data_IF_292740159894
#
_entry.id   IF_292740159894
#
_cell.length_a   1.000
_cell.length_b   1.000
_cell.length_c   1.000
_cell.angle_alpha   90.00
_cell.angle_beta   90.00
_cell.angle_gamma   90.00
#
_symmetry.space_group_name_H-M   'P 1'
#
loop_
_entity.id
_entity.type
_entity.pdbx_description
1 polymer ?
#
# COMPACT_ATOMS: atom_id res chain seq x y z
N UNK A 1 4.10 19.89 -1.86
CA UNK A 1 5.36 19.43 -1.66
C UNK A 1 4.97 18.07 -0.68
N UNK A 2 5.76 16.99 -1.01
CA UNK A 2 6.18 15.99 0.17
C UNK A 2 7.03 15.88 0.92
N UNK A 3 7.22 15.62 2.27
CA UNK A 3 8.18 15.54 2.92
C UNK A 3 8.14 14.09 3.66
N UNK A 4 9.32 13.38 3.85
CA UNK A 4 9.95 12.19 4.50
C UNK A 4 9.45 12.09 5.82
N UNK A 5 9.24 11.00 6.21
CA UNK A 5 8.54 10.62 8.07
C UNK A 5 9.71 9.94 8.22
N UNK A 6 10.19 10.30 9.61
CA UNK A 6 11.10 8.97 10.10
C UNK A 6 10.32 8.07 10.99
N UNK A 7 9.86 7.00 10.32
CA UNK A 7 9.25 5.95 11.36
C UNK A 7 10.11 4.70 12.24
N UNK A 8 9.55 4.38 13.40
CA UNK A 8 10.54 3.24 13.76
C UNK A 8 9.98 1.89 13.22
N UNK A 9 11.50 1.47 12.51
CA UNK A 9 10.80 -0.14 11.51
C UNK A 9 11.88 -1.13 12.30
N UNK A 10 11.86 -1.14 13.55
CA UNK A 10 12.47 -2.27 14.58
C UNK A 10 11.38 -3.98 13.57
N UNK A 11 10.46 -3.13 13.83
CA UNK A 11 9.43 -4.47 13.14
C UNK A 11 8.12 -3.54 12.63
N UNK A 12 7.20 -4.77 11.92
CA UNK A 12 6.36 -4.37 11.25
C UNK A 12 5.10 -3.59 12.08
N UNK A 13 5.01 -4.01 13.38
CA UNK A 13 4.18 -3.52 14.01
C UNK A 13 4.53 -2.68 14.84
N UNK A 14 5.94 -2.29 15.27
CA UNK A 14 6.61 -0.99 15.42
C UNK A 14 6.28 0.58 14.27
N UNK A 15 6.46 0.15 12.80
CA UNK A 15 6.05 0.73 11.64
C UNK A 15 4.38 1.29 11.18
N UNK A 16 3.69 0.15 11.73
CA UNK A 16 2.36 0.21 11.57
C UNK A 16 1.55 1.64 12.93
N UNK A 17 2.45 1.34 13.86
CA UNK A 17 2.23 2.26 14.88
C UNK A 17 2.38 3.67 14.44
N UNK A 18 3.90 3.37 14.28
CA UNK A 18 3.98 4.72 13.48
C UNK A 18 3.76 5.79 12.34
N UNK A 19 2.73 4.65 11.66
CA UNK A 19 1.79 4.92 10.32
C UNK A 19 0.71 5.55 10.83
N UNK A 20 -0.16 4.89 12.11
CA UNK A 20 -1.50 5.27 12.84
C UNK A 20 -0.68 6.49 13.10
N UNK A 21 0.60 7.32 14.23
CA UNK A 21 0.47 8.31 14.79
C UNK A 21 0.63 9.72 13.48
N UNK A 22 1.01 8.62 12.44
CA UNK A 22 0.84 9.82 11.42
C UNK A 22 -0.02 10.64 10.94
N UNK A 23 -1.03 9.31 10.50
CA UNK A 23 -2.41 9.09 10.09
C UNK A 23 -2.96 10.01 11.19
N UNK A 24 -3.05 10.42 12.24
CA UNK A 24 -3.83 11.15 13.28
C UNK A 24 -3.15 12.43 13.51
N UNK A 25 -2.44 12.46 13.49
CA UNK A 25 -1.91 14.02 13.17
C UNK A 25 -1.87 14.87 12.07
N UNK A 26 -2.76 14.37 10.70
CA UNK A 26 -2.63 14.97 9.24
C UNK A 26 -3.65 15.87 9.45
N UNK A 27 -3.60 16.84 8.91
CA UNK A 27 -4.35 17.97 8.92
C UNK A 27 -5.37 17.37 7.71
N UNK A 28 -6.89 18.14 7.75
CA UNK A 28 -7.90 17.69 6.34
C UNK A 28 -7.32 18.28 5.28
N UNK A 29 -7.02 17.33 4.42
CA UNK A 29 -6.87 17.45 2.82
C UNK A 29 -5.01 17.38 2.72
N UNK A 30 -4.67 16.80 3.45
CA UNK A 30 -3.33 16.26 4.03
C UNK A 30 -2.97 14.70 3.17
N UNK A 31 -2.36 14.62 2.76
CA UNK A 31 -1.91 13.12 2.46
C UNK A 31 -0.71 12.46 2.59
N UNK A 32 -0.90 10.84 2.94
CA UNK A 32 0.23 10.12 3.61
C UNK A 32 0.37 9.46 2.33
N UNK A 33 1.72 9.66 1.74
CA UNK A 33 1.81 8.51 0.85
C UNK A 33 3.00 7.16 0.90
N UNK A 34 3.25 6.30 0.71
CA UNK A 34 3.33 4.92 1.42
C UNK A 34 4.63 4.33 0.00
N UNK A 35 5.66 4.42 0.29
CA UNK A 35 6.17 3.88 -1.16
C UNK A 35 7.44 2.82 -0.86
N UNK A 36 6.84 1.64 -1.20
CA UNK A 36 8.13 0.47 -0.95
C UNK A 36 8.99 0.76 -2.08
N UNK A 37 10.21 0.68 -1.90
CA UNK A 37 11.68 0.70 -2.06
C UNK A 37 11.44 -0.10 -3.25
N UNK A 38 12.60 -0.05 -4.25
CA UNK A 38 12.75 -1.25 -4.94
C UNK A 38 13.60 -2.57 -4.52
N UNK A 39 14.17 -2.31 -3.22
CA UNK A 39 15.20 -3.09 -2.65
C UNK A 39 14.34 -3.40 -1.86
N UNK A 40 12.88 -3.22 -1.62
CA UNK A 40 12.01 -4.44 -0.61
C UNK A 40 11.48 -5.71 -1.35
N UNK A 41 11.48 -5.96 -2.82
CA UNK A 41 11.25 -6.94 -2.86
C UNK A 41 12.36 -7.92 -3.41
N UNK A 42 11.83 -9.10 -2.75
CA UNK A 42 13.17 -10.45 -2.94
C UNK A 42 13.48 -10.03 -4.61
N UNK A 43 14.40 -10.65 -4.74
CA UNK A 43 15.39 -10.74 -6.44
C UNK A 43 14.44 -11.63 -6.96
N UNK A 44 14.74 -11.06 -8.33
CA UNK A 44 14.10 -12.22 -9.05
C UNK A 44 15.07 -13.23 -9.47
N UNK A 45 14.22 -14.55 -9.43
CA UNK A 45 14.63 -15.54 -9.12
C UNK A 45 16.04 -15.96 -10.12
N UNK A 46 17.10 -16.09 -10.15
CA UNK A 46 18.17 -16.67 -11.73
C UNK A 46 17.61 -17.79 -12.55
N UNK A 47 16.79 -17.11 -13.90
CA UNK A 47 16.77 -18.26 -14.67
C UNK A 47 17.41 -19.25 -14.82
N UNK A 48 16.91 -20.28 -13.93
CA UNK A 48 17.30 -22.07 -13.79
C UNK A 48 17.68 -22.64 -15.28
N UNK A 49 19.07 -22.60 -15.49
CA UNK A 49 19.47 -23.34 -16.78
C UNK A 49 19.21 -24.24 -16.54
N UNK A 50 18.20 -24.99 -17.18
CA UNK A 50 18.09 -26.31 -17.09
C UNK A 50 16.39 -26.71 -18.03
N UNK A 51 16.83 -26.97 -19.45
CA UNK A 51 15.64 -27.99 -20.05
C UNK A 51 14.05 -27.45 -20.33
N UNK A 52 14.16 -26.61 -21.30
CA UNK A 52 12.79 -26.46 -22.47
C UNK A 52 11.38 -27.26 -21.84
N UNK A 53 10.76 -26.92 -21.07
CA UNK A 53 9.06 -27.25 -20.56
C UNK A 53 8.95 -25.78 -19.53
N UNK A 54 9.57 -25.12 -19.55
CA UNK A 54 9.12 -23.28 -18.71
C UNK A 54 8.08 -22.48 -19.24
N UNK A 55 7.60 -22.59 -20.39
CA UNK A 55 6.92 -21.75 -20.84
C UNK A 55 6.10 -20.89 -19.95
N UNK A 56 5.20 -21.25 -19.79
CA UNK A 56 3.82 -21.17 -18.61
C UNK A 56 3.89 -20.88 -17.32
N UNK A 57 5.11 -21.32 -16.42
CA UNK A 57 5.17 -21.24 -15.21
C UNK A 57 6.30 -20.32 -14.81
N UNK A 58 7.17 -19.81 -15.24
CA UNK A 58 8.11 -19.15 -15.15
C UNK A 58 7.46 -17.09 -15.00
N UNK A 59 6.28 -17.03 -15.75
CA UNK A 59 6.02 -15.67 -15.98
C UNK A 59 5.25 -15.58 -15.06
N UNK A 60 4.81 -15.85 -14.24
CA UNK A 60 3.81 -15.50 -12.87
C UNK A 60 5.29 -14.71 -11.67
N UNK A 61 6.64 -14.85 -11.73
CA UNK A 61 7.85 -14.87 -10.96
C UNK A 61 8.24 -13.35 -10.71
N UNK A 62 8.54 -12.87 -11.97
CA UNK A 62 9.00 -12.17 -12.75
C UNK A 62 8.53 -10.62 -11.92
N UNK A 63 7.69 -10.52 -11.68
CA UNK A 63 7.04 -9.09 -11.81
C UNK A 63 6.26 -8.80 -10.15
N UNK A 64 6.75 -8.24 -9.64
CA UNK A 64 6.31 -7.79 -8.71
C UNK A 64 6.35 -6.42 -8.27
N UNK A 65 4.98 -5.90 -8.42
CA UNK A 65 4.52 -4.46 -8.08
C UNK A 65 4.64 -3.52 -7.25
N UNK A 66 5.81 -2.28 -8.01
CA UNK A 66 6.18 -1.40 -6.77
C UNK A 66 4.58 -0.24 -6.66
N UNK A 67 3.49 -0.92 -5.57
CA UNK A 67 2.90 -0.51 -5.51
C UNK A 67 2.74 1.10 -4.83
N UNK A 68 1.78 2.03 -5.00
CA UNK A 68 1.94 3.42 -4.29
C UNK A 68 0.58 3.26 -3.27
N UNK A 69 0.38 3.97 -2.05
CA UNK A 69 -0.41 3.50 -1.08
C UNK A 69 -0.76 5.11 -0.54
N UNK A 70 -1.82 5.94 -0.55
CA UNK A 70 -2.20 7.23 -0.36
C UNK A 70 -3.31 6.69 0.46
N UNK A 71 -3.25 7.66 1.51
CA UNK A 71 -3.81 7.68 2.60
C UNK A 71 -4.48 9.65 2.43
N UNK A 72 -5.53 9.97 2.19
CA UNK A 72 -6.07 11.64 2.08
C UNK A 72 -7.31 11.33 3.38
N UNK A 73 -6.78 12.59 3.98
CA UNK A 73 -8.12 12.33 5.37
C UNK A 73 -8.84 13.52 4.58
N UNK A 74 -10.55 13.40 5.09
CA UNK A 74 -11.04 13.92 4.66
C UNK A 74 -12.13 14.33 6.25
N UNK A 75 -12.03 15.52 6.66
CA UNK A 75 -12.82 15.45 8.08
C UNK A 75 -12.34 14.36 8.94
N UNK A 76 -13.01 13.52 9.11
CA UNK A 76 -13.35 12.50 10.24
C UNK A 76 -13.01 10.89 9.83
N UNK A 77 -12.61 11.21 8.35
CA UNK A 77 -12.71 10.11 7.38
C UNK A 77 -11.68 9.95 6.75
N UNK A 78 -10.78 8.59 6.45
CA UNK A 78 -9.41 8.64 5.57
C UNK A 78 -9.86 8.09 4.14
N UNK A 79 -9.67 8.07 3.06
CA UNK A 79 -9.63 7.63 1.66
C UNK A 79 -8.76 7.13 1.51
N UNK A 80 -8.34 5.71 1.43
CA UNK A 80 -7.14 4.91 0.94
C UNK A 80 -7.54 4.42 -0.58
N UNK A 81 -6.09 5.08 -0.74
CA UNK A 81 -6.10 4.21 -2.61
C UNK A 81 -4.57 3.61 -2.74
N UNK A 82 -4.98 2.88 -2.43
CA UNK A 82 -3.79 1.33 -3.52
C UNK A 82 -3.60 0.87 -4.95
N UNK A 83 -2.60 1.60 -5.60
CA UNK A 83 -2.48 2.10 -7.07
C UNK A 83 -0.97 1.18 -7.14
N UNK A 84 -1.53 0.05 -8.45
CA UNK A 84 -0.64 -0.90 -8.97
C UNK A 84 0.65 0.43 -9.69
N UNK A 85 1.94 -0.08 -9.73
CA UNK A 85 2.80 0.19 -10.93
C UNK A 85 2.59 0.82 -11.95
N UNK A 86 1.57 -0.07 -13.00
CA UNK A 86 1.03 0.22 -14.23
C UNK A 86 0.34 1.68 -14.32
N UNK A 87 -0.40 2.10 -13.13
CA UNK A 87 -0.76 3.22 -13.23
C UNK A 87 -0.32 4.73 -13.28
N UNK A 88 1.18 4.21 -12.42
CA UNK A 88 2.59 5.00 -12.24
C UNK A 88 3.48 4.95 -13.13
N UNK A 89 3.35 4.41 -14.41
CA UNK A 89 4.15 4.43 -15.12
C UNK A 89 5.13 2.82 -15.34
N UNK A 90 5.24 2.19 -14.21
CA UNK A 90 5.82 0.47 -14.32
C UNK A 90 5.60 -0.18 -14.56
N UNK A 91 6.25 -1.49 -15.25
CA UNK A 91 6.40 -1.93 -16.24
C UNK A 91 4.83 -3.40 -15.99
N UNK A 92 4.65 -3.56 -14.57
CA UNK A 92 3.63 -4.40 -14.37
C UNK A 92 2.35 -4.43 -13.37
N UNK A 93 1.28 -5.05 -13.97
CA UNK A 93 -0.13 -4.93 -13.57
C UNK A 93 -0.06 -6.04 -12.67
N UNK A 94 -1.23 -5.75 -11.27
CA UNK A 94 -1.42 -7.08 -10.18
C UNK A 94 -1.85 -8.29 -11.09
N UNK A 95 -1.51 -9.64 -10.34
CA UNK A 95 -1.86 -10.39 -10.49
C UNK A 95 -3.12 -11.24 -9.83
N UNK A 96 -4.12 -12.17 -10.70
CA UNK A 96 -5.23 -12.73 -10.20
C UNK A 96 -4.85 -12.79 -8.61
N UNK A 97 -3.90 -13.84 -8.76
CA UNK A 97 -3.83 -14.01 -6.74
C UNK A 97 -3.45 -13.01 -6.05
N UNK A 98 -3.27 -11.74 -6.36
CA UNK A 98 -2.52 -10.86 -5.74
C UNK A 98 -4.00 -9.85 -5.25
N UNK A 99 -4.82 -9.62 -6.63
CA UNK A 99 -6.37 -9.45 -6.42
C UNK A 99 -6.90 -9.92 -5.53
N UNK A 100 -6.96 -11.17 -5.63
CA UNK A 100 -7.58 -12.49 -4.88
C UNK A 100 -6.98 -12.18 -3.09
N UNK A 101 -6.04 -12.30 -2.69
CA UNK A 101 -5.34 -11.78 -1.90
C UNK A 101 -5.73 -10.23 -0.65
N UNK A 102 -5.90 -9.37 -2.03
CA UNK A 102 -5.73 -8.30 -1.19
C UNK A 102 -7.79 -7.78 -1.01
N UNK A 103 -8.76 -8.71 -1.74
CA UNK A 103 -10.26 -8.52 -1.16
C UNK A 103 -10.18 -9.56 0.27
N UNK A 104 -9.39 -11.05 0.41
CA UNK A 104 -9.67 -11.18 1.63
C UNK A 104 -8.69 -10.48 2.06
N UNK A 105 -7.73 -9.72 2.38
CA UNK A 105 -7.75 -9.11 3.57
C UNK A 105 -8.27 -7.51 3.49
N UNK A 106 -9.04 -7.40 3.08
CA UNK A 106 -10.59 -6.33 2.76
C UNK A 106 -10.56 -5.05 2.04
N UNK A 107 -9.57 -5.43 1.10
CA UNK A 107 -9.80 -3.94 0.06
C UNK A 107 -11.02 -4.51 -0.76
N UNK A 108 -11.89 -3.24 -1.01
CA UNK A 108 -12.69 -3.72 -2.24
C UNK A 108 -12.43 -4.08 -3.44
N UNK A 109 -13.29 -4.82 -4.27
CA UNK A 109 -12.92 -5.13 -5.84
C UNK A 109 -12.34 -3.61 -6.69
N UNK A 110 -11.22 -3.88 -7.48
CA UNK A 110 -10.66 -2.76 -7.88
C UNK A 110 -11.41 -2.10 -9.10
N UNK A 111 -11.39 -0.63 -9.18
CA UNK A 111 -11.84 -0.46 -9.75
C UNK A 111 -10.90 -0.05 -11.32
N UNK A 112 -11.43 -0.41 -12.35
CA UNK A 112 -10.72 -0.76 -13.90
C UNK A 112 -10.63 -0.04 -14.94
N UNK A 113 -9.51 1.59 -14.65
CA UNK A 113 -9.82 2.84 -15.69
C UNK A 113 -8.10 2.66 -15.69
N UNK A 114 -7.54 1.94 -16.99
CA UNK A 114 -6.88 1.87 -17.66
C UNK A 114 -5.71 0.82 -16.66
N UNK A 115 -5.61 1.09 -15.40
CA UNK A 115 -5.30 0.49 -14.28
C UNK A 115 -6.00 -0.03 -13.41
N UNK A 116 -5.65 -1.10 -12.42
CA UNK A 116 -6.61 -1.54 -11.50
C UNK A 116 -5.99 -0.71 -10.06
N UNK A 117 -7.38 0.04 -9.79
CA UNK A 117 -6.72 0.94 -8.52
C UNK A 117 -7.53 0.15 -7.48
N UNK A 118 -7.21 0.09 -6.27
CA UNK A 118 -8.56 -0.09 -4.98
C UNK A 118 -8.16 0.97 -4.41
N UNK A 119 -9.59 1.39 -4.05
CA UNK A 119 -9.74 2.98 -3.19
C UNK A 119 -11.05 2.06 -1.99
N UNK A 120 -10.85 2.95 -0.82
CA UNK A 120 -11.96 2.79 0.26
C UNK A 120 -11.98 3.90 1.01
N UNK A 121 -13.33 4.73 1.61
CA UNK A 121 -12.99 5.22 2.74
C UNK A 121 -13.54 4.62 4.03
N UNK A 122 -12.37 4.83 5.21
CA UNK A 122 -12.67 4.78 6.63
C UNK A 122 -13.30 5.80 7.18
N UNK A 123 -14.32 5.49 8.11
CA UNK A 123 -14.52 3.76 8.27
C UNK A 123 -15.86 3.71 7.37
N UNK A 124 -15.75 2.49 6.84
CA UNK A 124 -16.73 2.32 5.33
C UNK A 124 -18.58 2.89 6.06
N UNK A 125 -18.88 3.24 7.20
CA UNK A 125 -20.06 3.70 7.89
C UNK A 125 -19.70 5.15 7.93
N UNK A 126 -21.02 6.18 7.67
CA UNK A 126 -20.70 7.54 7.85
C UNK A 126 -20.97 7.31 9.49
N UNK A 127 -19.19 7.95 10.04
CA UNK A 127 -19.52 8.93 11.31
C UNK A 127 -19.90 9.86 11.64
N UNK A 128 -20.76 10.55 13.11
CA UNK A 128 -21.23 11.74 13.40
C UNK A 128 -19.85 12.54 12.96
N UNK A 129 -20.17 13.94 12.32
CA UNK A 129 -19.23 14.96 12.30
C UNK A 129 -18.34 15.18 13.25
N UNK A 130 -16.85 15.06 13.02
CA UNK A 130 -15.87 15.29 14.05
C UNK A 130 -14.32 15.91 13.69
N UNK A 131 -14.17 16.97 14.33
CA UNK A 131 -12.86 17.62 13.72
C UNK A 131 -11.41 16.92 13.71
N UNK A 132 -12.00 15.31 14.37
CA UNK A 132 -10.40 14.58 13.88
C UNK A 132 -10.70 13.37 13.62
N UNK A 133 -9.29 13.02 13.02
CA UNK A 133 -9.57 11.29 12.82
C UNK A 133 -9.59 10.26 14.00
N UNK A 134 -10.54 9.21 14.27
CA UNK A 134 -10.71 8.40 15.50
C UNK A 134 -9.62 7.49 15.35
N UNK A 135 -8.89 7.34 16.10
CA UNK A 135 -7.25 6.36 16.74
C UNK A 135 -7.96 4.80 16.16
N UNK A 136 -9.08 4.31 16.21
CA UNK A 136 -9.68 2.95 15.67
C UNK A 136 -9.40 3.07 13.77
N UNK A 137 -9.99 4.13 13.60
CA UNK A 137 -9.57 3.96 12.21
C UNK A 137 -8.44 4.48 11.28
N UNK A 138 -7.62 5.22 12.41
CA UNK A 138 -5.76 5.12 11.77
C UNK A 138 -5.35 3.95 12.45
N UNK A 139 -5.25 3.02 13.00
CA UNK A 139 -4.62 2.24 13.46
C UNK A 139 -5.04 0.86 12.81
N UNK A 140 -6.59 0.88 12.16
CA UNK A 140 -7.01 0.29 11.17
C UNK A 140 -6.43 0.23 9.91
N UNK A 141 -6.27 1.23 9.72
CA UNK A 141 -5.83 1.81 8.04
C UNK A 141 -4.35 1.66 8.34
N UNK A 142 -3.58 1.52 9.47
CA UNK A 142 -1.98 1.07 9.52
C UNK A 142 -1.89 -0.23 9.84
N UNK A 143 -2.89 -1.29 10.17
CA UNK A 143 -2.35 -2.56 9.66
C UNK A 143 -3.16 -2.94 8.70
N UNK A 144 -3.88 -2.69 7.77
CA UNK A 144 -4.28 -3.15 6.75
C UNK A 144 -3.11 -3.02 5.52
N UNK A 145 -2.46 -1.51 5.83
CA UNK A 145 -1.86 -1.01 4.70
C UNK A 145 0.01 -2.13 5.26
N UNK A 146 0.18 -2.38 6.48
CA UNK A 146 1.28 -3.06 7.10
C UNK A 146 1.43 -4.79 6.45
N UNK A 147 -0.14 -5.39 6.37
CA UNK A 147 -0.67 -6.31 5.87
C UNK A 147 -0.25 -6.53 4.10
N UNK A 148 -1.10 -5.30 3.58
CA UNK A 148 -0.85 -5.40 2.26
C UNK A 148 0.80 -5.33 1.86
N UNK A 149 1.34 -4.76 2.25
CA UNK A 149 2.90 -4.49 1.86
C UNK A 149 3.68 -6.02 2.09
N UNK A 150 3.40 -6.24 3.09
CA UNK A 150 3.79 -7.78 4.03
C UNK A 150 3.34 -8.62 3.31
N UNK A 151 2.45 -9.35 2.89
CA UNK A 151 2.02 -10.34 2.92
C UNK A 151 1.26 -10.60 1.21
N UNK A 152 1.17 -9.28 0.77
CA UNK A 152 0.63 -9.15 -1.08
C UNK A 152 1.52 -9.39 -1.76
N UNK A 153 2.64 -7.62 -1.48
CA UNK A 153 3.38 -7.38 -2.21
C UNK A 153 5.02 -7.96 -2.08
N UNK A 154 4.84 -8.47 -0.33
CA UNK A 154 6.00 -9.30 0.25
C UNK A 154 7.07 -8.38 -0.40
N UNK A 155 6.98 -7.47 0.45
CA UNK A 155 7.74 -6.26 1.36
C UNK A 155 8.80 -7.18 2.12
N UNK A 156 10.01 -7.01 2.17
CA UNK A 156 10.73 -8.53 3.31
C UNK A 156 10.67 -7.37 4.56
N UNK A 157 10.65 -5.99 4.78
CA UNK A 157 11.08 -5.21 5.84
C UNK A 157 10.69 -3.65 5.80
N UNK A 158 10.25 -3.02 6.90
CA UNK A 158 9.84 -1.87 6.80
C UNK A 158 10.75 -0.88 6.74
N UNK A 159 12.19 -1.22 6.61
CA UNK A 159 12.94 -0.10 6.78
C UNK A 159 12.77 0.25 4.95
N UNK A 160 12.68 -0.70 4.16
CA UNK A 160 12.20 -0.41 2.86
C UNK A 160 11.16 -0.06 2.78
N UNK A 161 10.35 0.72 3.14
CA UNK A 161 9.14 1.50 2.68
C UNK A 161 9.93 2.80 3.50
N UNK A 162 9.30 3.59 2.42
CA UNK A 162 9.50 5.33 2.37
C UNK A 162 8.04 5.85 3.31
N UNK A 163 7.85 6.44 3.84
CA UNK A 163 6.78 7.73 4.00
C UNK A 163 6.72 8.80 4.19
N UNK A 164 5.41 9.42 3.38
CA UNK A 164 5.83 10.95 3.06
C UNK A 164 4.40 11.89 3.54
N UNK A 165 4.59 12.59 4.15
CA UNK A 165 3.52 13.53 3.70
C UNK A 165 3.44 15.08 3.55
N UNK A 166 2.31 15.13 2.95
CA UNK A 166 1.97 16.34 2.39
C UNK A 166 0.92 17.17 2.00
N UNK A 167 0.80 18.31 0.87
CA UNK A 167 -0.46 19.07 0.25
C UNK A 167 -0.20 18.66 -1.17
N UNK A 168 -1.42 17.90 -1.53
CA UNK A 168 -1.91 18.01 -2.90
C UNK A 168 -1.52 18.88 -3.75
N UNK A 169 -0.47 19.41 -4.69
CA UNK A 169 -0.39 20.74 -4.96
C UNK A 169 -1.63 20.89 -6.27
#
# INVERSE_FOLDING_TARGET
MYEPRDLETTSWKAWEAGVAEQLLKHGPDENLVIIPQARAFPAAPEPAKGRLTGRLRNRRRDLLPAPVVQAMREENSLLLDLTGPASMGGEYAWTDDQIEALIDLGWPAPIKEGAAVFMMYLPRSPLPPRPYLPDVVATFAADLIGQTLRDVVWCQSPTDVAVEGGYPD
#
